data_IF_781128291394
#
_entry.id   IF_781128291394
#
_cell.length_a   1.000
_cell.length_b   1.000
_cell.length_c   1.000
_cell.angle_alpha   90.00
_cell.angle_beta   90.00
_cell.angle_gamma   90.00
#
_symmetry.space_group_name_H-M   'P 1'
#
loop_
_entity.id
_entity.type
_entity.pdbx_description
1 polymer ?
#
# COMPACT_ATOMS: atom_id res chain seq x y z
N UNK A 1 -4.65 7.86 -17.00
CA UNK A 1 -3.96 8.04 -15.62
C UNK A 1 -4.06 9.26 -14.92
N UNK A 2 -4.21 10.40 -15.84
CA UNK A 2 -4.40 11.70 -14.88
C UNK A 2 -5.52 11.58 -14.12
N UNK A 3 -6.82 11.18 -14.27
CA UNK A 3 -7.73 11.59 -13.52
C UNK A 3 -8.02 10.45 -12.33
N UNK A 4 -7.36 9.47 -12.16
CA UNK A 4 -7.36 8.82 -10.69
C UNK A 4 -6.83 9.37 -9.68
N UNK A 5 -5.27 9.85 -9.88
CA UNK A 5 -4.56 10.68 -8.98
C UNK A 5 -5.32 11.47 -8.37
N UNK A 6 -5.94 12.61 -9.29
CA UNK A 6 -6.94 13.72 -9.25
C UNK A 6 -8.17 13.82 -7.95
N UNK A 7 -8.73 12.29 -8.58
CA UNK A 7 -10.21 11.67 -7.90
C UNK A 7 -9.55 11.85 -6.27
N UNK A 8 -8.32 11.00 -5.67
CA UNK A 8 -8.19 10.41 -4.37
C UNK A 8 -7.51 11.78 -3.70
N UNK A 9 -6.83 12.51 -4.18
CA UNK A 9 -6.62 14.04 -3.76
C UNK A 9 -7.94 14.82 -2.96
N UNK A 10 -8.96 14.73 -3.84
CA UNK A 10 -10.92 15.19 -3.76
C UNK A 10 -11.11 14.70 -2.04
N UNK A 11 -11.41 13.43 -2.23
CA UNK A 11 -12.09 12.69 -1.26
C UNK A 11 -11.44 12.76 -0.18
N UNK A 12 -10.09 12.67 0.39
CA UNK A 12 -9.20 13.29 1.25
C UNK A 12 -8.96 14.48 1.84
N UNK A 13 -9.07 15.20 0.58
CA UNK A 13 -9.21 17.01 0.79
C UNK A 13 -10.40 16.80 1.71
N UNK A 14 -12.06 16.51 1.06
CA UNK A 14 -12.79 16.53 1.89
C UNK A 14 -13.11 16.11 3.45
N UNK A 15 -12.45 14.79 3.14
CA UNK A 15 -12.04 14.29 4.82
C UNK A 15 -11.49 14.89 5.60
N UNK A 16 -10.95 15.51 5.47
CA UNK A 16 -9.85 16.23 6.24
C UNK A 16 -10.30 17.86 6.56
N UNK A 17 -11.29 18.61 6.25
CA UNK A 17 -11.98 19.24 5.93
C UNK A 17 -12.91 19.29 7.07
N UNK A 18 -14.04 18.01 7.14
CA UNK A 18 -15.00 17.79 7.54
C UNK A 18 -14.29 17.01 9.24
N UNK A 19 -12.88 16.71 9.27
CA UNK A 19 -12.53 16.49 10.67
C UNK A 19 -12.02 17.72 11.54
N UNK A 20 -11.37 18.57 10.44
CA UNK A 20 -10.85 20.24 10.97
C UNK A 20 -11.72 20.99 10.94
N UNK A 21 -13.12 21.26 10.67
CA UNK A 21 -14.56 21.93 11.13
C UNK A 21 -15.06 21.25 12.31
N UNK A 22 -15.26 19.60 12.62
CA UNK A 22 -15.04 19.41 14.02
C UNK A 22 -14.08 19.62 14.95
N UNK A 23 -13.17 20.15 15.03
CA UNK A 23 -11.92 20.50 15.66
C UNK A 23 -11.04 18.97 16.38
N UNK A 24 -11.28 17.97 15.35
CA UNK A 24 -10.72 16.53 16.01
C UNK A 24 -9.41 16.61 15.98
N UNK A 25 -8.78 16.23 16.94
CA UNK A 25 -7.37 16.19 17.23
C UNK A 25 -6.70 15.36 16.67
N UNK A 26 -5.59 15.54 15.70
CA UNK A 26 -4.70 14.13 15.96
C UNK A 26 -4.86 12.89 16.06
N UNK A 27 -5.02 11.90 15.61
CA UNK A 27 -4.81 10.32 16.52
C UNK A 27 -6.48 10.29 16.92
N UNK A 28 -7.19 11.25 17.73
CA UNK A 28 -8.64 11.31 18.26
C UNK A 28 -9.44 10.16 17.61
N UNK A 29 -10.64 9.75 18.37
CA UNK A 29 -11.47 8.63 17.68
C UNK A 29 -12.36 9.52 17.38
N UNK A 30 -12.83 8.93 16.09
CA UNK A 30 -14.06 10.00 15.37
C UNK A 30 -15.40 9.31 15.78
N UNK A 31 -16.51 9.80 16.18
CA UNK A 31 -17.73 9.17 16.76
C UNK A 31 -18.64 10.14 16.25
N UNK A 32 -20.57 9.64 16.38
CA UNK A 32 -21.28 10.18 16.28
C UNK A 32 -21.66 10.85 14.98
N UNK A 33 -22.13 11.94 14.96
CA UNK A 33 -22.31 12.23 13.34
C UNK A 33 -21.64 12.99 12.61
N UNK A 34 -20.10 12.75 12.89
CA UNK A 34 -19.50 13.23 12.00
C UNK A 34 -18.64 11.87 11.79
N UNK A 35 -18.42 10.77 12.39
CA UNK A 35 -18.46 9.39 11.35
C UNK A 35 -19.33 8.73 10.36
N UNK A 36 -20.61 9.30 10.41
CA UNK A 36 -21.89 8.83 9.70
C UNK A 36 -22.02 9.43 8.41
N UNK A 37 -21.41 10.83 8.92
CA UNK A 37 -21.05 11.88 7.36
C UNK A 37 -19.73 11.38 6.43
N UNK A 38 -18.81 11.06 7.30
CA UNK A 38 -17.97 10.32 6.74
C UNK A 38 -17.99 9.37 5.80
N UNK A 39 -18.92 8.09 6.22
CA UNK A 39 -19.42 6.84 5.63
C UNK A 39 -20.31 7.27 4.63
N UNK A 40 -20.99 8.31 4.51
CA UNK A 40 -22.22 8.77 3.64
C UNK A 40 -21.34 8.91 2.24
N UNK A 41 -20.16 9.87 2.39
CA UNK A 41 -18.89 10.74 1.44
C UNK A 41 -18.89 9.68 1.00
N UNK A 42 -18.02 8.55 1.65
CA UNK A 42 -17.27 7.13 1.12
C UNK A 42 -18.58 6.72 0.27
N UNK A 43 -20.09 6.64 0.69
CA UNK A 43 -20.47 5.64 0.15
C UNK A 43 -21.26 6.86 -1.67
N UNK A 44 -20.56 7.68 -1.29
CA UNK A 44 -20.93 9.11 -2.20
C UNK A 44 -20.28 8.45 -3.48
N UNK A 45 -18.87 9.05 -2.95
CA UNK A 45 -17.64 8.47 -3.74
C UNK A 45 -18.02 7.09 -4.74
N UNK A 46 -18.38 5.92 -3.80
CA UNK A 46 -18.59 4.70 -4.41
C UNK A 46 -19.24 4.75 -5.52
N UNK A 47 -20.72 5.72 -5.54
CA UNK A 47 -21.59 5.63 -6.36
C UNK A 47 -21.26 6.95 -7.83
N UNK A 48 -20.48 7.45 -7.45
CA UNK A 48 -20.35 8.67 -8.74
C UNK A 48 -19.31 8.01 -9.39
N UNK A 49 -18.13 7.86 -8.62
CA UNK A 49 -16.70 7.20 -9.24
C UNK A 49 -16.56 5.98 -9.71
N UNK A 50 -16.94 5.40 -8.74
CA UNK A 50 -17.13 3.86 -8.79
C UNK A 50 -15.72 3.00 -8.40
N UNK A 51 -15.18 3.78 -7.67
CA UNK A 51 -14.02 3.45 -6.83
C UNK A 51 -13.72 3.82 -5.97
N UNK A 52 -12.88 3.46 -4.89
CA UNK A 52 -12.17 4.17 -4.10
C UNK A 52 -10.38 3.37 -3.42
N UNK A 53 -9.98 4.13 -3.11
CA UNK A 53 -9.22 3.44 -2.63
C UNK A 53 -8.54 3.42 -0.86
N UNK A 54 -9.11 2.13 -0.81
CA UNK A 54 -9.34 1.33 0.71
C UNK A 54 -8.01 1.67 1.20
N UNK A 55 -7.08 1.47 0.93
CA UNK A 55 -5.81 1.43 1.46
C UNK A 55 -5.33 2.62 2.00
N UNK A 56 -5.63 4.18 1.29
CA UNK A 56 -5.00 5.36 1.63
C UNK A 56 -6.21 5.80 2.89
N UNK A 57 -7.57 5.35 2.06
CA UNK A 57 -8.93 5.48 3.35
C UNK A 57 -8.66 4.84 4.55
N UNK A 58 -8.39 3.77 4.44
CA UNK A 58 -8.00 2.85 5.99
C UNK A 58 -6.37 3.54 6.70
N UNK A 59 -5.77 3.73 6.06
CA UNK A 59 -4.68 4.50 6.44
C UNK A 59 -4.71 6.11 7.07
N UNK A 60 -5.64 6.90 6.34
CA UNK A 60 -6.39 8.13 7.51
C UNK A 60 -7.08 8.03 8.10
N UNK A 61 -8.23 6.99 8.65
CA UNK A 61 -9.17 6.51 9.33
C UNK A 61 -9.59 5.75 10.16
N UNK A 62 -8.10 4.58 10.19
CA UNK A 62 -8.03 3.37 11.15
C UNK A 62 -6.48 3.63 11.55
N UNK A 63 -6.82 3.00 12.44
CA UNK A 63 -5.39 2.63 13.18
C UNK A 63 -4.47 1.89 12.63
N UNK A 64 -3.45 1.71 12.58
CA UNK A 64 -2.39 1.41 12.14
C UNK A 64 -2.36 -0.23 11.81
N UNK A 65 -2.13 -0.77 10.71
CA UNK A 65 -2.12 -1.92 9.80
C UNK A 65 -4.03 -2.46 10.15
N UNK A 66 -4.55 -1.71 10.22
CA UNK A 66 -6.20 -2.22 10.43
C UNK A 66 -6.55 -1.95 8.71
N UNK A 67 -6.24 -2.37 7.42
CA UNK A 67 -6.60 -1.87 6.45
C UNK A 67 -7.81 -2.93 6.10
N UNK A 68 -9.03 -2.22 5.45
CA UNK A 68 -10.32 -2.51 4.99
C UNK A 68 -10.47 -2.48 3.68
N UNK A 69 -10.67 -3.44 2.72
CA UNK A 69 -11.42 -3.53 1.53
C UNK A 69 -12.76 -3.21 0.92
N UNK A 70 -13.66 -2.91 1.91
CA UNK A 70 -14.96 -2.01 1.75
C UNK A 70 -15.39 -1.42 2.89
N UNK A 71 -16.25 -0.63 2.74
CA UNK A 71 -17.03 0.41 3.17
C UNK A 71 -18.24 -0.56 4.50
N UNK A 72 -18.48 -1.44 4.11
CA UNK A 72 -19.23 -2.56 4.98
C UNK A 72 -18.05 -3.40 6.26
N UNK A 73 -17.15 -3.22 6.07
CA UNK A 73 -15.85 -3.56 6.83
C UNK A 73 -15.36 -2.41 7.72
N UNK A 74 -15.33 -1.82 6.25
CA UNK A 74 -14.62 -0.27 7.81
C UNK A 74 -15.63 0.11 8.31
N UNK A 75 -17.20 0.18 8.75
CA UNK A 75 -18.25 0.10 9.73
C UNK A 75 -18.39 -0.17 10.80
N UNK A 76 -17.69 -1.73 10.69
CA UNK A 76 -17.05 -2.65 12.14
C UNK A 76 -16.08 -1.95 12.86
N UNK A 77 -15.19 -1.31 12.29
CA UNK A 77 -14.37 -0.59 12.67
C UNK A 77 -14.20 1.14 13.50
N UNK A 78 -13.51 1.11 14.90
CA UNK A 78 -13.42 2.34 15.49
C UNK A 78 -12.63 3.58 14.06
N UNK A 79 -13.36 4.43 13.86
CA UNK A 79 -12.63 5.71 13.18
C UNK A 79 -11.72 6.66 14.16
N UNK A 80 -10.69 6.93 13.37
CA UNK A 80 -10.09 7.89 14.33
C UNK A 80 -9.15 8.63 12.90
N UNK A 81 -8.56 10.09 13.60
CA UNK A 81 -8.29 11.29 12.93
C UNK A 81 -6.55 11.10 12.20
N UNK A 82 -6.59 10.22 11.75
CA UNK A 82 -5.05 9.77 11.39
C UNK A 82 -4.68 10.67 9.78
N UNK A 83 -5.70 11.51 9.08
CA UNK A 83 -5.60 11.65 8.15
C UNK A 83 -4.35 12.85 7.71
N UNK A 84 -3.89 12.84 7.10
CA UNK A 84 -2.48 13.58 6.66
C UNK A 84 -2.94 15.09 6.32
N UNK A 85 -1.79 16.06 7.09
CA UNK A 85 -2.64 17.70 7.15
C UNK A 85 -2.18 18.22 5.74
N UNK A 86 -1.50 17.59 4.72
CA UNK A 86 -1.28 18.05 3.25
C UNK A 86 -1.11 16.94 2.21
N UNK A 87 -1.79 16.97 1.09
CA UNK A 87 -1.54 16.30 0.05
C UNK A 87 -0.38 15.99 -0.38
N UNK A 88 0.42 14.72 -0.99
CA UNK A 88 1.56 14.77 -1.36
C UNK A 88 1.51 15.92 -2.85
N UNK A 89 2.84 16.54 -2.94
CA UNK A 89 2.59 17.70 -4.34
C UNK A 89 2.82 16.91 -5.60
N UNK A 90 2.09 16.90 -6.62
CA UNK A 90 2.03 16.42 -7.83
C UNK A 90 3.22 15.99 -8.34
N UNK A 91 3.82 14.73 -8.63
CA UNK A 91 4.92 14.61 -9.40
C UNK A 91 4.40 13.74 -10.41
N UNK A 92 4.53 14.94 -11.45
CA UNK A 92 3.70 14.33 -12.86
C UNK A 92 5.03 13.69 -13.64
N UNK A 93 6.54 13.82 -13.70
CA UNK A 93 7.52 13.16 -14.43
C UNK A 93 7.93 11.86 -12.84
N UNK A 94 7.44 11.42 -12.17
CA UNK A 94 8.07 10.90 -10.91
C UNK A 94 8.23 9.10 -11.66
N UNK A 95 7.46 8.52 -12.30
CA UNK A 95 7.18 7.38 -13.41
C UNK A 95 7.59 7.64 -14.55
N UNK A 96 8.07 8.52 -15.13
CA UNK A 96 8.67 8.80 -16.96
C UNK A 96 9.82 7.74 -16.97
N UNK A 97 9.60 6.94 -17.79
CA UNK A 97 10.73 6.12 -18.14
C UNK A 97 10.60 4.54 -17.96
N UNK A 98 9.85 4.71 -15.97
CA UNK A 98 8.81 3.53 -16.06
C UNK A 98 8.19 2.66 -16.66
N UNK A 99 8.45 1.71 -16.69
CA UNK A 99 7.18 0.47 -17.22
C UNK A 99 6.16 -0.37 -15.32
N UNK A 100 5.50 0.10 -15.31
CA UNK A 100 4.82 -0.29 -14.41
C UNK A 100 3.97 -1.61 -14.42
N UNK A 101 3.99 -3.16 -14.43
CA UNK A 101 3.35 -4.53 -14.46
C UNK A 101 2.74 -4.94 -13.17
N UNK A 102 1.80 -5.33 -13.25
CA UNK A 102 1.67 -6.46 -12.26
C UNK A 102 1.05 -7.58 -12.47
N UNK A 103 2.56 -8.49 -12.29
CA UNK A 103 2.02 -9.86 -12.98
C UNK A 103 2.92 -10.82 -11.87
N UNK A 104 2.76 -12.00 -11.80
CA UNK A 104 3.59 -12.98 -11.02
C UNK A 104 5.03 -12.55 -11.22
N UNK A 105 6.07 -12.36 -9.64
CA UNK A 105 7.06 -12.32 -10.08
C UNK A 105 8.04 -13.50 -10.81
N UNK A 106 7.54 -14.70 -10.39
CA UNK A 106 8.38 -15.73 -11.89
C UNK A 106 7.86 -15.24 -13.33
N UNK A 107 7.13 -15.01 -14.16
CA UNK A 107 7.09 -14.87 -14.97
C UNK A 107 7.94 -13.29 -15.36
N UNK A 108 8.10 -12.63 -14.62
CA UNK A 108 8.87 -10.90 -14.40
C UNK A 108 10.25 -11.45 -14.50
N UNK A 109 10.63 -12.25 -13.78
CA UNK A 109 12.12 -12.59 -13.51
C UNK A 109 12.40 -13.71 -14.72
N UNK A 110 11.53 -14.34 -15.17
CA UNK A 110 11.63 -15.31 -16.26
C UNK A 110 11.87 -15.05 -18.04
N UNK A 111 11.48 -13.11 -17.34
CA UNK A 111 10.84 -12.03 -18.85
C UNK A 111 12.58 -11.61 -18.82
N UNK A 112 13.13 -11.44 -17.96
CA UNK A 112 14.75 -10.19 -17.79
C UNK A 112 15.77 -11.02 -17.82
N UNK A 113 15.74 -13.07 -17.43
CA UNK A 113 16.90 -13.04 -16.91
C UNK A 113 18.06 -13.51 -18.24
N UNK A 114 17.61 -13.60 -18.97
CA UNK A 114 18.39 -13.85 -20.69
C UNK A 114 18.81 -12.35 -20.89
N UNK A 115 18.00 -11.11 -20.37
CA UNK A 115 18.31 -10.05 -20.98
C UNK A 115 19.57 -9.50 -20.60
N UNK A 116 20.64 -8.86 -21.69
CA UNK A 116 22.08 -8.56 -20.81
C UNK A 116 21.75 -7.02 -20.76
N UNK A 117 22.54 -6.60 -19.27
CA UNK A 117 22.65 -5.51 -18.58
C UNK A 117 21.41 -5.32 -17.51
N UNK A 118 20.64 -6.11 -17.43
CA UNK A 118 19.62 -6.00 -16.12
C UNK A 118 20.48 -6.17 -14.68
N UNK A 119 19.86 -5.35 -14.04
CA UNK A 119 19.91 -5.42 -12.49
C UNK A 119 18.43 -5.55 -11.67
N UNK A 120 18.19 -6.56 -11.16
CA UNK A 120 17.67 -6.78 -10.42
C UNK A 120 16.91 -6.28 -8.74
N UNK A 121 16.24 -5.55 -8.99
CA UNK A 121 15.68 -5.04 -7.27
C UNK A 121 14.66 -5.70 -6.95
N UNK A 122 15.16 -6.16 -5.21
CA UNK A 122 14.19 -7.04 -5.27
C UNK A 122 13.89 -6.86 -3.94
N UNK A 123 12.69 -6.68 -3.09
CA UNK A 123 12.41 -5.92 -2.40
C UNK A 123 10.99 -7.23 -1.85
N UNK A 124 11.06 -8.36 -1.39
CA UNK A 124 10.06 -9.51 -0.85
C UNK A 124 9.63 -8.57 0.32
N UNK A 125 8.46 -9.70 0.55
CA UNK A 125 7.87 -9.76 2.44
C UNK A 125 9.23 -10.35 2.77
N UNK A 126 9.35 -9.42 4.24
CA UNK A 126 10.41 -10.39 4.92
C UNK A 126 10.50 -11.68 5.68
N UNK A 127 11.30 -12.81 5.57
CA UNK A 127 10.75 -14.07 6.41
C UNK A 127 10.40 -14.31 7.41
N UNK A 128 11.00 -13.03 8.44
CA UNK A 128 10.19 -13.25 10.01
C UNK A 128 9.20 -11.77 10.05
N UNK A 129 7.97 -11.71 9.07
CA UNK A 129 7.10 -10.58 8.96
C UNK A 129 5.82 -11.58 9.70
N UNK A 130 5.48 -10.85 10.36
CA UNK A 130 4.25 -11.17 10.90
C UNK A 130 2.80 -11.09 10.27
N UNK A 131 2.37 -13.07 9.21
CA UNK A 131 1.73 -12.87 8.82
C UNK A 131 0.35 -12.37 8.34
N UNK A 132 -0.16 -11.97 10.07
CA UNK A 132 -1.69 -10.88 10.34
C UNK A 132 -1.63 -9.30 9.26
N UNK A 133 -0.49 -9.16 9.01
CA UNK A 133 -0.37 -7.33 8.24
C UNK A 133 -0.67 -7.84 6.64
N UNK A 134 0.12 -8.98 6.21
CA UNK A 134 -0.09 -9.06 4.41
C UNK A 134 -0.51 -10.14 3.87
N UNK A 135 -1.65 -10.32 3.43
CA UNK A 135 -2.64 -11.07 2.53
C UNK A 135 -2.37 -12.63 2.10
N UNK A 136 -0.76 -12.11 1.41
CA UNK A 136 0.13 -12.58 0.77
C UNK A 136 1.51 -12.93 1.47
N UNK A 137 1.73 -15.12 2.21
CA UNK A 137 2.74 -14.91 2.74
C UNK A 137 3.20 -15.41 2.00
N UNK A 138 4.72 -15.06 1.90
CA UNK A 138 5.91 -15.70 1.42
C UNK A 138 6.31 -17.26 2.15
N UNK A 139 6.75 -18.59 1.42
CA UNK A 139 7.06 -19.55 1.36
C UNK A 139 8.44 -19.17 1.94
N UNK A 140 9.09 -20.64 2.04
CA UNK A 140 10.76 -20.46 2.14
C UNK A 140 10.96 -20.81 0.74
N UNK A 141 10.17 -21.05 0.04
CA UNK A 141 10.30 -21.73 -1.78
C UNK A 141 10.37 -20.57 -2.26
N UNK A 142 9.66 -19.96 -1.65
CA UNK A 142 9.29 -18.63 -2.86
C UNK A 142 10.64 -17.60 -2.50
N UNK A 143 11.33 -17.80 -1.46
CA UNK A 143 12.78 -16.81 -1.28
C UNK A 143 14.16 -17.86 -2.19
N UNK A 144 13.56 -19.19 -2.07
CA UNK A 144 14.89 -19.88 -2.39
C UNK A 144 14.66 -19.69 -4.26
N UNK A 145 13.29 -19.83 -4.87
CA UNK A 145 12.84 -19.30 -6.23
C UNK A 145 13.58 -18.20 -6.56
N UNK A 146 13.37 -17.38 -5.85
CA UNK A 146 14.25 -16.10 -6.14
C UNK A 146 15.76 -16.17 -6.09
N UNK A 147 16.32 -16.92 -5.39
CA UNK A 147 17.76 -17.01 -5.24
C UNK A 147 18.68 -17.60 -6.16
N UNK A 148 17.91 -18.91 -6.62
CA UNK A 148 18.35 -19.90 -7.71
C UNK A 148 18.15 -18.53 -8.74
N UNK A 149 17.21 -17.52 -9.06
CA UNK A 149 16.71 -17.06 -10.31
C UNK A 149 17.86 -15.82 -10.54
N UNK A 150 18.49 -15.37 -9.20
CA UNK A 150 19.40 -13.94 -9.16
C UNK A 150 20.73 -14.94 -9.27
N UNK A 151 20.78 -16.09 -9.20
CA UNK A 151 22.20 -16.57 -8.97
C UNK A 151 22.93 -16.62 -10.62
N UNK A 152 24.35 -15.68 -11.03
CA UNK A 152 24.73 -15.44 -11.82
C UNK A 152 24.52 -14.11 -12.56
N UNK A 153 23.56 -13.26 -11.80
CA UNK A 153 23.02 -12.54 -12.24
C UNK A 153 23.32 -11.08 -11.14
N UNK A 154 23.37 -9.88 -11.59
CA UNK A 154 23.20 -8.61 -10.88
C UNK A 154 22.30 -8.14 -10.19
N UNK A 155 22.60 -8.11 -8.89
CA UNK A 155 21.03 -7.53 -8.07
C UNK A 155 21.00 -7.29 -6.42
N UNK A 156 20.56 -6.50 -6.59
CA UNK A 156 20.19 -5.67 -5.12
C UNK A 156 19.25 -6.45 -4.37
N UNK A 157 19.23 -6.91 -2.93
CA UNK A 157 18.14 -7.65 -2.48
C UNK A 157 18.16 -6.74 -1.53
N UNK A 158 16.72 -6.09 -0.88
CA UNK A 158 16.59 -5.59 0.33
C UNK A 158 15.59 -6.48 1.09
N UNK A 159 16.52 -6.44 2.41
CA UNK A 159 15.59 -6.91 3.39
C UNK A 159 16.14 -6.35 4.82
N UNK A 160 15.53 -6.92 6.12
CA UNK A 160 15.74 -6.35 7.43
C UNK A 160 17.07 -7.24 7.76
N UNK A 161 17.02 -6.54 8.80
CA UNK A 161 18.58 -7.30 9.83
C UNK A 161 17.88 -8.33 10.47
N UNK A 162 16.83 -8.02 10.95
CA UNK A 162 15.88 -9.23 11.37
C UNK A 162 15.44 -10.04 10.88
N UNK A 163 15.76 -10.29 9.88
CA UNK A 163 15.37 -11.51 8.39
C UNK A 163 16.12 -12.77 8.70
N UNK A 164 15.65 -13.81 9.21
CA UNK A 164 16.37 -15.28 8.60
C UNK A 164 16.23 -15.88 7.53
N UNK A 165 16.46 -14.87 6.34
CA UNK A 165 17.23 -14.91 5.12
C UNK A 165 18.49 -14.75 4.78
N UNK A 166 19.09 -13.91 5.35
CA UNK A 166 20.32 -13.57 6.14
C UNK A 166 21.28 -14.43 6.89
N UNK A 167 21.07 -15.18 7.56
CA UNK A 167 21.60 -16.59 8.10
C UNK A 167 21.25 -17.29 7.09
N UNK A 168 20.26 -17.41 6.41
CA UNK A 168 20.49 -18.54 5.86
C UNK A 168 21.22 -18.28 4.24
N UNK A 169 21.93 -17.51 3.36
CA UNK A 169 22.68 -16.61 2.79
C UNK A 169 24.22 -17.41 3.26
N UNK A 170 23.82 -16.64 4.84
CA UNK A 170 25.79 -17.04 5.35
C UNK A 170 25.78 -18.05 5.69
N UNK A 171 24.98 -19.19 5.36
CA UNK A 171 25.40 -20.98 5.98
C UNK A 171 25.69 -21.48 4.90
#
# INVERSE_FOLDING_TARGET
MGSEMCIRDSLLADLRKMVEAEGIPKHSCIRGELRDRIFARLEQEEREVGYIDFITISAGLMFSMKYKMSIPEMRKEALYNNIRKSDYPACEDYLEGITVVSCDYKEEFTRYKDVPNVVFLVDPPYLSTDVGTYNMYWKLSDYLDVLTILAGHHFIYFTSNKSSIIELCEW
#
